data_IF_500009043394
#
_entry.id   IF_500009043394
#
_cell.length_a   1.000
_cell.length_b   1.000
_cell.length_c   1.000
_cell.angle_alpha   90.00
_cell.angle_beta   90.00
_cell.angle_gamma   90.00
#
_symmetry.space_group_name_H-M   'P 1'
#
loop_
_entity.id
_entity.type
_entity.pdbx_description
1 polymer ?
#
# COMPACT_ATOMS: atom_id res chain seq x y z
N UNK A 1 32.63 -2.12 3.66
CA UNK A 1 31.42 -1.45 2.70
C UNK A 1 31.63 0.16 2.93
N UNK A 2 32.19 1.15 1.82
CA UNK A 2 32.28 2.12 2.42
C UNK A 2 31.21 3.19 2.51
N UNK A 3 31.52 4.17 3.19
CA UNK A 3 30.32 5.40 3.91
C UNK A 3 30.57 6.44 2.46
N UNK A 4 29.14 7.06 2.80
CA UNK A 4 29.76 8.42 2.01
C UNK A 4 28.28 8.98 2.69
N UNK A 5 28.30 10.40 2.66
CA UNK A 5 28.23 11.32 3.66
C UNK A 5 26.87 12.29 2.38
N UNK A 6 26.20 12.29 2.88
CA UNK A 6 25.21 13.53 1.94
C UNK A 6 24.41 14.05 2.49
N UNK A 7 23.66 15.10 1.85
CA UNK A 7 22.95 16.13 2.93
C UNK A 7 21.54 15.93 2.16
N UNK A 8 20.67 15.97 3.34
CA UNK A 8 19.27 15.96 3.53
C UNK A 8 18.82 16.92 3.51
N UNK A 9 17.52 17.46 2.93
CA UNK A 9 16.58 18.35 3.43
C UNK A 9 15.92 18.06 5.28
N UNK A 10 15.47 18.96 5.80
CA UNK A 10 15.01 18.80 7.04
C UNK A 10 13.67 17.97 6.94
N UNK A 11 12.90 18.51 6.19
CA UNK A 11 11.72 17.75 5.96
C UNK A 11 11.65 16.53 5.75
N UNK A 12 12.58 15.84 5.22
CA UNK A 12 13.17 14.05 4.54
C UNK A 12 13.90 13.66 5.54
N UNK A 13 15.03 14.90 6.44
CA UNK A 13 15.29 13.59 7.97
C UNK A 13 13.89 13.23 8.54
N UNK A 14 12.88 14.29 8.70
CA UNK A 14 12.17 13.65 10.29
C UNK A 14 11.21 13.22 9.18
N UNK A 15 11.08 13.14 8.47
CA UNK A 15 9.98 11.67 7.72
C UNK A 15 10.92 10.61 7.90
N UNK A 16 12.14 10.43 7.62
CA UNK A 16 13.07 9.29 7.99
C UNK A 16 13.26 9.09 9.29
N UNK A 17 13.18 9.78 9.91
CA UNK A 17 13.24 9.70 11.64
C UNK A 17 12.05 9.18 12.06
N UNK A 18 10.58 9.63 11.66
CA UNK A 18 9.10 9.43 11.92
C UNK A 18 8.75 7.65 11.85
N UNK A 19 9.60 7.77 10.72
CA UNK A 19 9.43 5.77 10.24
C UNK A 19 10.43 4.98 10.64
N UNK A 20 11.79 5.58 11.19
CA UNK A 20 12.52 4.46 12.21
C UNK A 20 12.07 3.83 13.29
N UNK A 21 12.14 2.48 13.33
CA UNK A 21 11.92 1.92 13.67
C UNK A 21 13.03 1.88 15.58
N UNK A 22 12.16 1.58 16.47
CA UNK A 22 13.12 1.34 18.07
C UNK A 22 14.90 0.71 17.81
N UNK A 23 14.72 -0.36 17.01
CA UNK A 23 15.66 -1.50 17.17
C UNK A 23 16.78 -1.05 15.66
N UNK A 24 16.59 -0.39 14.88
CA UNK A 24 17.41 -0.10 13.37
C UNK A 24 18.32 0.98 13.79
N UNK A 25 18.85 1.39 12.62
CA UNK A 25 20.42 2.43 12.49
C UNK A 25 19.24 3.21 11.22
N UNK A 26 19.56 4.76 10.99
CA UNK A 26 19.49 5.59 10.04
C UNK A 26 19.74 4.89 9.04
N UNK A 27 20.90 4.12 8.34
CA UNK A 27 21.18 3.97 7.28
C UNK A 27 19.82 2.25 7.21
N UNK A 28 19.90 1.84 7.95
CA UNK A 28 18.53 0.23 7.98
C UNK A 28 17.38 0.93 7.44
N UNK A 29 16.93 1.84 7.98
CA UNK A 29 16.05 2.56 8.13
C UNK A 29 15.84 2.96 6.39
N UNK A 30 16.70 3.96 6.22
CA UNK A 30 16.70 3.76 4.33
C UNK A 30 17.36 2.86 3.89
N UNK A 31 17.57 1.89 3.72
CA UNK A 31 17.56 0.49 3.26
C UNK A 31 16.76 0.13 3.01
N UNK A 32 15.57 0.02 4.26
CA UNK A 32 14.24 -0.22 4.19
C UNK A 32 13.37 0.45 3.16
N UNK A 33 13.28 1.51 3.62
CA UNK A 33 12.19 2.71 3.32
C UNK A 33 13.11 2.64 1.42
N UNK A 34 14.27 2.40 0.87
CA UNK A 34 14.21 2.30 -0.21
C UNK A 34 14.61 1.43 -0.63
N UNK A 35 15.13 0.00 -0.58
CA UNK A 35 15.17 -1.19 -1.05
C UNK A 35 13.62 -2.08 -0.40
N UNK A 36 12.68 -1.53 -0.39
CA UNK A 36 11.40 -2.21 -0.72
C UNK A 36 10.96 -3.71 -1.25
N UNK A 37 10.92 -4.52 0.23
CA UNK A 37 10.75 -6.06 -0.64
C UNK A 37 10.63 -5.91 -2.34
N UNK A 38 10.38 -6.45 -3.10
CA UNK A 38 9.76 -6.47 -4.58
C UNK A 38 8.43 -7.53 -4.07
N UNK A 39 7.77 -6.73 -4.58
CA UNK A 39 6.44 -7.54 -5.26
C UNK A 39 6.30 -9.21 -5.45
N UNK A 40 7.42 -9.16 -6.60
CA UNK A 40 8.54 -10.05 -7.06
C UNK A 40 9.06 -11.26 -6.01
N UNK A 41 9.52 -10.52 -4.67
CA UNK A 41 9.70 -11.09 -3.74
C UNK A 41 8.91 -12.31 -3.38
N UNK A 42 7.26 -11.51 -3.02
CA UNK A 42 6.04 -12.20 -2.45
C UNK A 42 5.64 -13.60 -3.73
N UNK A 43 6.51 -13.98 -5.01
CA UNK A 43 6.19 -14.47 -5.86
C UNK A 43 6.21 -15.88 -5.61
N UNK A 44 5.26 -16.66 -5.79
CA UNK A 44 5.72 -17.77 -5.81
C UNK A 44 4.90 -18.89 -4.53
N UNK A 45 4.31 -18.04 -3.19
CA UNK A 45 3.97 -18.02 -1.29
C UNK A 45 2.53 -18.95 -2.41
N UNK A 46 2.01 -18.35 -3.36
CA UNK A 46 0.58 -19.23 -3.76
C UNK A 46 0.77 -19.72 -4.90
N UNK A 47 0.30 -21.33 -4.85
CA UNK A 47 0.11 -21.95 -6.08
C UNK A 47 -1.09 -20.62 -7.24
N UNK A 48 -1.12 -21.69 -8.26
CA UNK A 48 -1.75 -20.97 -9.35
C UNK A 48 -3.75 -21.03 -8.78
N UNK A 49 -4.02 -22.10 -8.15
CA UNK A 49 -5.43 -22.18 -7.79
C UNK A 49 -5.57 -21.22 -6.46
N UNK A 50 -4.68 -21.24 -5.73
CA UNK A 50 -4.79 -19.81 -4.47
C UNK A 50 -5.03 -18.53 -4.91
N UNK A 51 -4.06 -18.29 -6.27
CA UNK A 51 -4.19 -17.43 -6.57
C UNK A 51 -4.92 -16.41 -7.48
N UNK A 52 -5.86 -17.67 -8.10
CA UNK A 52 -7.56 -17.30 -8.45
C UNK A 52 -8.68 -17.18 -7.76
N UNK A 53 -8.00 -18.26 -6.83
CA UNK A 53 -9.59 -17.71 -5.60
C UNK A 53 -9.46 -16.35 -4.86
N UNK A 54 -8.11 -16.13 -4.56
CA UNK A 54 -7.87 -14.42 -4.39
C UNK A 54 -7.93 -13.67 -4.99
N UNK A 55 -7.86 -13.69 -6.37
CA UNK A 55 -8.54 -12.74 -7.67
C UNK A 55 -10.16 -12.86 -7.69
N UNK A 56 -10.68 -13.73 -7.28
CA UNK A 56 -12.31 -13.98 -6.89
C UNK A 56 -12.93 -13.10 -6.30
N UNK A 57 -12.20 -13.52 -4.72
CA UNK A 57 -12.17 -12.69 -4.01
C UNK A 57 -12.14 -11.55 -3.96
N UNK A 58 -11.66 -10.68 -4.78
CA UNK A 58 -11.17 -9.13 -4.80
C UNK A 58 -12.12 -8.93 -5.68
N UNK A 59 -12.60 -9.68 -6.69
CA UNK A 59 -13.74 -9.30 -7.69
C UNK A 59 -14.98 -9.23 -7.38
N UNK A 60 -15.24 -10.26 -6.79
CA UNK A 60 -16.50 -10.14 -6.02
C UNK A 60 -16.58 -8.52 -5.02
N UNK A 61 -15.53 -8.44 -3.89
CA UNK A 61 -15.32 -7.62 -2.95
C UNK A 61 -15.59 -5.95 -3.66
N UNK A 62 -14.67 -5.80 -4.80
CA UNK A 62 -15.03 -4.50 -5.81
C UNK A 62 -16.47 -4.88 -6.39
N UNK A 63 -16.99 -5.23 -6.62
CA UNK A 63 -18.21 -5.96 -7.67
C UNK A 63 -19.63 -5.15 -6.30
N UNK A 64 -19.19 -6.04 -5.46
CA UNK A 64 -20.14 -5.13 -4.18
C UNK A 64 -19.85 -4.22 -3.79
N UNK A 65 -18.76 -3.56 -3.94
CA UNK A 65 -18.46 -2.25 -3.34
C UNK A 65 -18.95 -1.47 -4.50
N UNK A 66 -18.99 -0.95 -5.91
CA UNK A 66 -19.66 -0.34 -6.75
C UNK A 66 -21.38 -0.86 -6.92
N UNK A 67 -21.72 -1.91 -6.76
CA UNK A 67 -23.35 -1.49 -6.31
C UNK A 67 -23.81 -0.76 -5.23
N UNK A 68 -23.22 -0.93 -4.10
CA UNK A 68 -23.43 -0.06 -3.02
C UNK A 68 -22.99 1.01 -3.35
N UNK A 69 -22.47 1.31 -3.92
CA UNK A 69 -21.67 3.23 -4.50
C UNK A 69 -23.19 3.44 -5.12
N UNK A 70 -23.67 2.49 -6.34
CA UNK A 70 -24.41 2.84 -7.24
C UNK A 70 -26.03 3.37 -6.45
N UNK A 71 -26.35 2.39 -5.56
CA UNK A 71 -27.54 2.45 -4.62
C UNK A 71 -27.11 3.36 -3.94
N UNK A 72 -26.10 4.34 -3.34
CA UNK A 72 -25.95 5.20 -2.92
C UNK A 72 -26.89 6.46 -3.52
N UNK A 73 -26.15 6.68 -4.78
CA UNK A 73 -25.82 7.53 -6.07
C UNK A 73 -27.14 7.75 -6.43
N UNK A 74 -28.09 6.49 -6.71
CA UNK A 74 -29.67 6.66 -6.94
C UNK A 74 -30.39 6.97 -5.87
N UNK A 75 -30.22 6.71 -4.90
CA UNK A 75 -30.80 7.47 -3.43
C UNK A 75 -30.77 8.87 -3.35
N UNK A 76 -29.60 9.20 -3.61
CA UNK A 76 -29.30 11.00 -3.25
C UNK A 76 -29.99 11.70 -4.78
N UNK A 77 -29.36 11.49 -5.69
CA UNK A 77 -30.14 11.78 -7.26
C UNK A 77 -31.90 11.46 -6.86
N UNK A 78 -32.82 10.80 -6.40
CA UNK A 78 -34.15 9.97 -6.18
C UNK A 78 -34.49 11.49 -5.00
N UNK A 79 -34.04 12.02 -4.47
CA UNK A 79 -34.19 13.29 -3.43
C UNK A 79 -33.76 14.41 -4.01
N UNK A 80 -33.62 14.70 -5.35
CA UNK A 80 -33.32 16.08 -5.35
C UNK A 80 -34.61 16.33 -6.55
N UNK A 81 -35.83 15.55 -6.99
CA UNK A 81 -36.90 15.91 -7.55
C UNK A 81 -37.97 16.00 -6.90
N UNK A 82 -38.12 16.73 -5.44
CA UNK A 82 -39.07 17.43 -4.32
C UNK A 82 -39.34 18.48 -3.59
#
# INVERSE_FOLDING_TARGET
MGTRNVRLDEDVYERIKSEKRPDETFSDAVDRLIGGSSLLDLAGILNDEEADEFRRAIDRSDAAGTREIDELVDRFDGDDDS
#
